data_IF_283020278756
#
_entry.id   IF_283020278756
#
_cell.length_a   1.000
_cell.length_b   1.000
_cell.length_c   1.000
_cell.angle_alpha   90.00
_cell.angle_beta   90.00
_cell.angle_gamma   90.00
#
_symmetry.space_group_name_H-M   'P 1'
#
loop_
_entity.id
_entity.type
_entity.pdbx_description
1 polymer ?
#
# COMPACT_ATOMS: atom_id res chain seq x y z
N UNK A 1 13.16 -4.09 -32.27
CA UNK A 1 12.56 -4.87 -31.31
C UNK A 1 13.51 -5.92 -30.72
N UNK A 2 13.64 -5.43 -29.60
CA UNK A 2 14.28 -6.01 -28.36
C UNK A 2 13.54 -5.82 -26.68
N UNK A 3 13.14 -7.04 -26.72
CA UNK A 3 11.94 -6.92 -25.38
C UNK A 3 12.73 -7.31 -24.29
N UNK A 4 13.61 -6.62 -24.16
CA UNK A 4 14.28 -6.73 -22.50
C UNK A 4 13.38 -6.10 -21.29
N UNK A 5 12.16 -6.85 -21.01
CA UNK A 5 11.77 -6.77 -19.75
C UNK A 5 11.45 -8.03 -18.91
N UNK A 6 12.14 -8.23 -18.34
CA UNK A 6 11.38 -9.47 -16.78
C UNK A 6 12.45 -10.52 -16.62
N UNK A 7 14.05 -9.92 -16.04
CA UNK A 7 14.79 -10.75 -15.37
C UNK A 7 15.17 -10.74 -14.13
N UNK A 8 13.97 -9.87 -12.98
CA UNK A 8 14.64 -9.51 -12.02
C UNK A 8 13.35 -9.32 -11.13
N UNK A 9 12.50 -10.16 -11.08
CA UNK A 9 11.29 -10.23 -10.33
C UNK A 9 11.30 -11.39 -9.83
N UNK A 10 12.41 -12.53 -9.68
CA UNK A 10 12.23 -13.95 -8.83
C UNK A 10 13.13 -14.02 -7.73
N UNK A 11 13.77 -13.21 -7.20
CA UNK A 11 14.61 -13.57 -5.71
C UNK A 11 14.42 -12.64 -4.38
N UNK A 12 13.65 -12.99 -3.85
CA UNK A 12 13.20 -12.54 -2.30
C UNK A 12 11.35 -12.38 -2.56
N UNK A 13 10.49 -12.55 -1.52
CA UNK A 13 9.16 -12.73 -1.34
C UNK A 13 8.99 -10.82 -1.11
N UNK A 14 8.67 -9.80 -1.90
CA UNK A 14 8.63 -8.91 -2.10
C UNK A 14 7.42 -8.58 -0.83
N UNK A 15 7.90 -8.27 0.60
CA UNK A 15 6.85 -7.93 1.25
C UNK A 15 5.84 -6.87 0.80
N UNK A 16 4.54 -6.69 1.64
CA UNK A 16 3.24 -5.53 1.05
C UNK A 16 4.26 -4.16 1.33
N UNK A 17 4.82 -4.24 2.64
CA UNK A 17 5.80 -3.13 3.04
C UNK A 17 6.69 -2.86 2.00
N UNK A 18 7.94 -3.10 1.44
CA UNK A 18 9.17 -3.62 0.93
C UNK A 18 8.42 -2.92 -0.56
N UNK A 19 7.42 -3.90 -1.32
CA UNK A 19 6.68 -3.10 -2.63
C UNK A 19 6.04 -2.05 -2.56
N UNK A 20 5.40 -1.38 -1.25
CA UNK A 20 4.59 -0.25 -0.69
C UNK A 20 5.70 0.99 -0.65
N UNK A 21 6.78 0.89 0.13
CA UNK A 21 7.60 1.77 -0.25
C UNK A 21 8.38 1.99 -1.39
N UNK A 22 8.74 0.96 -2.09
CA UNK A 22 9.12 1.29 -3.30
C UNK A 22 7.75 2.13 -4.45
N UNK A 23 6.79 1.76 -4.07
CA UNK A 23 5.78 2.88 -5.15
C UNK A 23 5.94 4.24 -5.04
N UNK A 24 5.82 4.34 -3.25
CA UNK A 24 5.70 5.37 -2.56
C UNK A 24 6.42 6.62 -3.29
N UNK A 25 7.80 5.87 -3.15
CA UNK A 25 9.40 6.61 -3.35
C UNK A 25 8.90 7.08 -5.06
N UNK A 26 8.71 6.03 -5.93
CA UNK A 26 8.37 6.29 -7.57
C UNK A 26 7.38 7.39 -7.46
N UNK A 27 6.22 7.21 -6.95
CA UNK A 27 5.48 8.50 -7.23
C UNK A 27 5.23 9.71 -6.50
N UNK A 28 6.24 10.08 -5.47
CA UNK A 28 6.46 11.26 -4.46
C UNK A 28 6.33 12.47 -5.30
N UNK A 29 6.92 12.68 -6.96
CA UNK A 29 6.60 14.01 -7.60
C UNK A 29 5.15 14.56 -8.25
N UNK A 30 4.41 13.42 -8.06
CA UNK A 30 3.13 13.02 -8.15
C UNK A 30 2.01 14.13 -7.18
N UNK A 31 2.64 14.34 -6.33
CA UNK A 31 1.57 14.53 -4.82
C UNK A 31 2.51 15.64 -4.06
N UNK A 32 1.72 16.56 -3.47
CA UNK A 32 2.67 18.03 -2.79
C UNK A 32 3.08 16.84 -1.00
N UNK A 33 4.40 17.26 -0.74
CA UNK A 33 5.45 16.70 0.05
C UNK A 33 4.55 16.71 1.49
N UNK A 34 3.59 17.31 1.86
CA UNK A 34 2.52 17.18 2.74
C UNK A 34 1.65 16.12 2.47
N UNK A 35 1.05 16.19 1.38
CA UNK A 35 0.17 15.24 1.20
C UNK A 35 0.96 13.34 1.05
N UNK A 36 2.09 13.29 0.58
CA UNK A 36 3.27 12.61 0.57
C UNK A 36 3.48 12.05 1.93
N UNK A 37 3.72 12.61 2.47
CA UNK A 37 4.09 12.28 4.10
C UNK A 37 2.83 11.98 4.76
N UNK A 38 1.44 12.34 4.82
CA UNK A 38 0.37 12.00 5.24
C UNK A 38 -0.11 10.39 4.71
N UNK A 39 0.00 10.36 3.56
CA UNK A 39 0.03 9.00 2.95
C UNK A 39 0.85 7.72 3.45
N UNK A 40 2.42 8.24 3.49
CA UNK A 40 2.96 7.10 4.15
C UNK A 40 2.65 7.19 5.90
N UNK A 41 2.32 8.22 6.57
CA UNK A 41 2.44 7.95 8.28
C UNK A 41 0.80 6.91 7.70
N UNK A 42 -0.22 7.09 7.25
CA UNK A 42 -1.57 6.32 7.20
C UNK A 42 -1.01 4.88 6.91
N UNK A 43 0.05 4.36 6.00
CA UNK A 43 -0.20 2.97 5.56
C UNK A 43 1.05 2.59 7.07
N UNK A 44 1.68 2.89 7.26
CA UNK A 44 2.60 2.77 8.60
C UNK A 44 1.72 2.63 9.68
N UNK A 45 1.14 3.57 10.04
CA UNK A 45 -0.03 3.23 11.54
C UNK A 45 -1.03 1.99 11.23
N UNK A 46 -1.02 2.18 9.82
CA UNK A 46 -2.73 1.34 9.97
C UNK A 46 -2.52 0.41 8.96
N UNK A 47 -1.74 -0.01 8.02
CA UNK A 47 -1.91 -1.25 6.84
C UNK A 47 -0.45 -1.83 7.16
N UNK A 48 0.85 -1.37 7.68
CA UNK A 48 2.20 -2.15 7.93
C UNK A 48 2.03 -3.28 9.32
N UNK A 49 1.25 -2.95 10.26
CA UNK A 49 1.18 -3.64 11.23
C UNK A 49 0.70 -4.99 11.12
N UNK A 50 -0.39 -4.78 9.96
CA UNK A 50 -1.29 -6.62 9.70
C UNK A 50 -0.58 -6.56 8.51
N UNK A 51 -0.28 -6.24 7.10
CA UNK A 51 0.10 -6.47 6.17
C UNK A 51 1.56 -6.31 5.64
N UNK A 52 2.39 -5.64 6.16
CA UNK A 52 3.50 -5.34 6.46
C UNK A 52 4.36 -6.78 5.84
N UNK A 53 4.41 -7.34 6.91
CA UNK A 53 5.56 -8.75 6.72
C UNK A 53 4.65 -10.16 5.86
N UNK A 54 3.34 -9.42 5.07
CA UNK A 54 3.14 -10.79 4.01
C UNK A 54 3.73 -10.35 2.46
N UNK A 55 3.56 -11.77 2.06
CA UNK A 55 4.03 -11.26 0.44
C UNK A 55 2.78 -10.71 -0.35
N UNK A 56 2.90 -10.00 -1.24
CA UNK A 56 1.70 -9.33 -2.32
C UNK A 56 0.30 -10.39 -2.62
N UNK A 57 1.22 -11.47 -3.09
CA UNK A 57 0.31 -12.56 -3.61
C UNK A 57 -0.33 -13.03 -2.27
N UNK A 58 0.07 -12.99 -1.23
CA UNK A 58 -0.70 -13.68 -0.31
C UNK A 58 -1.88 -13.42 0.36
N UNK A 59 -1.62 -11.61 0.18
CA UNK A 59 -3.00 -10.96 0.82
C UNK A 59 -4.22 -11.26 0.47
N UNK A 60 -5.31 -11.52 1.45
CA UNK A 60 -6.54 -12.13 0.43
C UNK A 60 -7.46 -11.16 1.48
N UNK A 61 -8.43 -10.29 0.66
CA UNK A 61 -9.57 -9.53 0.98
C UNK A 61 -9.84 -9.45 2.46
N UNK A 62 -10.16 -10.66 3.23
CA UNK A 62 -10.18 -10.62 4.36
C UNK A 62 -9.10 -9.82 5.02
N UNK A 63 -7.60 -9.66 4.68
CA UNK A 63 -6.74 -8.96 5.70
C UNK A 63 -6.93 -7.44 5.11
N UNK A 64 -7.24 -6.98 4.24
CA UNK A 64 -7.27 -5.88 3.61
C UNK A 64 -9.09 -5.41 4.79
N UNK A 65 -9.66 -6.15 4.70
CA UNK A 65 -10.79 -5.88 5.94
C UNK A 65 -10.58 -5.78 7.36
N UNK A 66 -9.75 -6.20 7.53
CA UNK A 66 -9.10 -6.18 8.92
C UNK A 66 -8.11 -5.17 9.24
N UNK A 67 -7.43 -4.17 8.42
CA UNK A 67 -6.81 -2.76 8.19
C UNK A 67 -8.26 -1.78 7.88
N UNK A 68 -8.60 -1.40 7.54
CA UNK A 68 -9.96 -0.82 7.23
C UNK A 68 -11.03 -1.05 8.37
N UNK A 69 -11.19 -2.04 9.17
CA UNK A 69 -12.13 -2.23 9.82
C UNK A 69 -12.28 -1.53 11.13
N UNK A 70 -11.18 -0.85 11.75
CA UNK A 70 -11.22 0.35 12.87
C UNK A 70 -11.74 1.93 12.17
N UNK A 71 -11.55 2.24 10.93
CA UNK A 71 -12.43 2.97 10.80
C UNK A 71 -13.96 2.78 9.73
N UNK A 72 -13.87 1.67 9.35
CA UNK A 72 -15.58 1.53 9.63
C UNK A 72 -16.14 1.42 10.92
N UNK A 73 -15.91 0.78 11.61
CA UNK A 73 -16.53 0.85 13.17
C UNK A 73 -16.79 1.99 13.83
N UNK A 74 -15.70 3.19 13.12
CA UNK A 74 -15.66 4.52 13.74
C UNK A 74 -16.46 5.48 12.88
N UNK A 75 -16.90 4.92 11.76
CA UNK A 75 -17.40 5.66 10.51
C UNK A 75 -16.28 6.76 10.17
N UNK A 76 -15.23 6.48 10.00
CA UNK A 76 -14.13 7.10 9.70
C UNK A 76 -13.97 6.78 8.38
N UNK A 77 -14.53 5.75 7.47
CA UNK A 77 -14.38 6.48 6.04
C UNK A 77 -15.00 7.47 5.28
N UNK A 78 -14.26 8.09 5.04
CA UNK A 78 -14.75 9.28 4.36
C UNK A 78 -15.30 8.62 2.53
N UNK A 79 -16.43 7.88 2.54
CA UNK A 79 -16.62 7.69 0.91
C UNK A 79 -16.65 9.01 0.34
N UNK A 80 -16.11 9.30 -0.52
CA UNK A 80 -16.00 10.55 -1.43
C UNK A 80 -17.53 10.55 -2.28
N UNK A 81 -18.76 10.98 -1.60
CA UNK A 81 -20.43 10.93 -2.29
C UNK A 81 -19.92 12.01 -3.30
N UNK A 82 -19.97 10.93 -4.72
CA UNK A 82 -19.92 11.63 -6.17
C UNK A 82 -20.95 12.80 -5.56
N UNK A 83 -20.68 13.88 -6.12
CA UNK A 83 -21.79 15.41 -6.34
C UNK A 83 -21.77 15.92 -7.68
#
# INVERSE_FOLDING_TARGET
MLRMRNEKWTSYPYSFEHATRDRLASIAHLTSATTHIKKTSRLERRAFPILGGMAITSIKSADDLKTLKPLIDKSQLETAQAT
#
